data_IF_487452380827
#
_entry.id   IF_487452380827
#
_cell.length_a   1.000
_cell.length_b   1.000
_cell.length_c   1.000
_cell.angle_alpha   90.00
_cell.angle_beta   90.00
_cell.angle_gamma   90.00
#
_symmetry.space_group_name_H-M   'P 1'
#
loop_
_entity.id
_entity.type
_entity.pdbx_description
1 polymer ?
#
# COMPACT_ATOMS: atom_id res chain seq x y z
N UNK A 1 -5.52 -6.01 6.49
CA UNK A 1 -4.23 -5.69 7.21
C UNK A 1 -3.47 -4.65 5.81
N UNK A 2 -2.81 -3.24 5.51
CA UNK A 2 -2.16 -2.91 4.81
C UNK A 2 -0.98 -3.63 5.16
N UNK A 3 0.15 -3.44 4.56
CA UNK A 3 1.87 -3.63 4.71
C UNK A 3 2.46 -2.87 4.04
N UNK A 4 3.24 -1.20 4.35
CA UNK A 4 3.80 -0.58 3.42
C UNK A 4 5.13 -1.36 2.86
N UNK A 5 5.18 -0.84 1.63
CA UNK A 5 6.41 -1.37 0.55
C UNK A 5 7.57 -1.96 1.57
N UNK A 6 8.04 -0.31 1.88
CA UNK A 6 9.21 0.25 2.51
C UNK A 6 9.33 -1.17 3.86
N UNK A 7 8.30 -1.69 4.75
CA UNK A 7 8.57 -2.62 5.56
C UNK A 7 9.10 -4.09 4.85
N UNK A 8 8.57 -3.99 3.91
CA UNK A 8 8.61 -5.03 3.17
C UNK A 8 10.33 -5.48 2.50
N UNK A 9 10.51 -4.57 2.06
CA UNK A 9 11.64 -4.55 1.65
C UNK A 9 12.78 -4.52 2.84
N UNK A 10 12.31 -3.88 3.86
CA UNK A 10 13.58 -3.93 5.02
C UNK A 10 13.37 -5.01 5.26
N UNK A 11 12.55 -6.09 5.19
CA UNK A 11 12.45 -7.49 5.50
C UNK A 11 12.88 -8.39 5.13
N UNK A 12 12.96 -7.84 3.87
CA UNK A 12 13.70 -8.61 2.46
C UNK A 12 14.95 -8.62 2.80
N UNK A 13 15.75 -7.31 3.01
CA UNK A 13 17.02 -6.87 3.32
C UNK A 13 17.58 -8.02 4.54
N UNK A 14 16.64 -7.60 5.48
CA UNK A 14 17.28 -8.76 6.84
C UNK A 14 16.75 -9.90 6.69
N UNK A 15 16.51 -10.18 6.47
CA UNK A 15 16.38 -11.80 5.64
C UNK A 15 16.68 -12.74 4.88
N UNK A 16 17.50 -12.10 3.97
CA UNK A 16 18.21 -12.50 2.38
C UNK A 16 19.70 -11.94 2.47
N UNK A 17 19.97 -10.77 3.70
CA UNK A 17 21.72 -10.33 3.95
C UNK A 17 21.73 -9.66 2.48
N UNK A 18 21.13 -9.66 1.77
CA UNK A 18 21.62 -8.74 0.76
C UNK A 18 20.88 -7.13 0.55
N UNK A 19 21.44 -6.08 -0.20
CA UNK A 19 20.63 -4.58 0.12
C UNK A 19 19.84 -4.52 -1.35
N UNK A 20 18.95 -4.19 -1.16
CA UNK A 20 17.76 -3.77 -2.38
C UNK A 20 17.46 -2.25 -2.95
N UNK A 21 17.74 -2.08 -3.94
CA UNK A 21 17.16 -0.85 -4.22
C UNK A 21 16.28 0.05 -3.22
N UNK A 22 16.15 1.13 -3.47
CA UNK A 22 15.08 1.91 -2.33
C UNK A 22 13.57 1.40 -2.55
N UNK A 23 12.81 1.99 -1.56
CA UNK A 23 11.29 1.29 -1.90
C UNK A 23 10.72 1.98 -2.66
N UNK A 24 11.11 3.84 -2.93
CA UNK A 24 10.30 4.42 -4.27
C UNK A 24 10.91 3.23 -5.71
N UNK A 25 11.55 3.17 -5.85
CA UNK A 25 12.42 2.07 -6.90
C UNK A 25 11.69 0.98 -7.34
N UNK A 26 11.59 -0.05 -6.21
CA UNK A 26 10.94 -1.10 -6.21
C UNK A 26 9.89 -1.18 -6.74
N UNK A 27 8.62 -0.03 -6.12
CA UNK A 27 7.45 0.03 -5.99
C UNK A 27 7.31 0.07 -7.65
N UNK A 28 8.00 1.44 -8.19
CA UNK A 28 7.93 2.04 -9.76
C UNK A 28 8.34 1.24 -10.70
N UNK A 29 9.70 0.45 -10.24
CA UNK A 29 9.92 -1.04 -10.84
C UNK A 29 8.50 -1.95 -11.22
N UNK A 30 7.59 -2.02 -10.26
CA UNK A 30 6.76 -3.25 -9.98
C UNK A 30 5.34 -2.70 -10.74
N UNK A 31 5.10 -1.67 -10.67
CA UNK A 31 4.03 -0.71 -11.45
C UNK A 31 4.23 -0.71 -12.77
N UNK A 32 5.51 -0.39 -13.06
CA UNK A 32 5.81 -0.53 -14.53
C UNK A 32 5.67 -1.54 -15.77
N UNK A 33 6.05 -2.66 -14.26
CA UNK A 33 5.69 -4.15 -14.87
C UNK A 33 4.21 -4.44 -14.97
N UNK A 34 3.43 -4.49 -14.20
CA UNK A 34 2.35 -4.64 -14.29
C UNK A 34 1.44 -3.75 -15.24
N UNK A 35 2.11 -2.23 -15.58
CA UNK A 35 1.70 -1.29 -16.83
C UNK A 35 1.24 -2.34 -18.44
N UNK A 36 3.29 -3.22 -18.02
CA UNK A 36 3.60 -4.26 -19.54
C UNK A 36 3.38 -5.25 -19.61
N UNK A 37 2.48 -5.74 -18.58
CA UNK A 37 2.36 -7.13 -18.58
C UNK A 37 0.80 -7.54 -18.18
N UNK A 38 0.21 -8.51 -18.73
CA UNK A 38 -1.20 -8.37 -18.58
C UNK A 38 -0.79 -10.07 -17.27
N UNK A 39 -0.99 -9.25 -15.83
CA UNK A 39 -0.62 -10.25 -15.14
C UNK A 39 -1.58 -10.77 -14.29
N UNK A 40 -1.51 -11.70 -14.01
CA UNK A 40 -2.75 -12.13 -13.03
C UNK A 40 -2.19 -12.88 -11.70
N UNK A 41 -2.06 -12.31 -10.67
CA UNK A 41 -1.78 -12.79 -9.23
C UNK A 41 -2.24 -13.99 -8.91
N UNK A 42 -1.26 -14.95 -8.49
CA UNK A 42 -1.92 -16.42 -8.12
C UNK A 42 -1.65 -16.61 -7.17
N UNK A 43 -1.01 -15.51 -5.91
CA UNK A 43 -0.29 -16.09 -4.56
C UNK A 43 -1.45 -16.29 -4.07
N UNK A 44 -1.46 -17.49 -3.58
CA UNK A 44 -2.44 -18.03 -2.30
C UNK A 44 -1.41 -18.76 -1.04
N UNK A 45 -1.98 -18.18 0.51
CA UNK A 45 -1.84 -17.99 1.30
C UNK A 45 -1.54 -19.44 1.96
N UNK A 46 -0.72 -20.58 1.59
CA UNK A 46 -1.30 -21.54 2.70
C UNK A 46 -1.82 -21.79 3.98
N UNK A 47 -1.44 -20.91 5.08
CA UNK A 47 -1.97 -20.88 6.16
C UNK A 47 -2.95 -20.00 6.35
N UNK A 48 -3.59 -19.19 5.55
CA UNK A 48 -4.08 -17.97 5.68
C UNK A 48 -5.72 -18.03 5.07
N UNK A 49 -5.40 -19.06 3.57
CA UNK A 49 -6.46 -18.84 2.77
C UNK A 49 -6.58 -18.35 1.61
N UNK A 50 -6.06 -16.74 2.09
CA UNK A 50 -5.69 -15.15 1.56
C UNK A 50 -5.28 -15.52 -0.01
N UNK A 51 -5.77 -15.12 -1.04
CA UNK A 51 -5.72 -15.46 -2.61
C UNK A 51 -6.51 -13.81 -2.92
N UNK A 52 -5.94 -12.63 -2.56
CA UNK A 52 -5.93 -11.54 -3.18
C UNK A 52 -5.90 -11.54 -4.60
N UNK A 53 -6.87 -10.85 -6.01
CA UNK A 53 -6.16 -10.99 -7.13
C UNK A 53 -5.71 -9.84 -7.77
N UNK A 54 -5.11 -9.16 -6.69
CA UNK A 54 -4.09 -7.98 -6.66
C UNK A 54 -3.20 -7.33 -5.63
N UNK A 55 -2.18 -7.15 -5.80
CA UNK A 55 -1.66 -6.95 -4.97
C UNK A 55 -2.03 -5.50 -4.09
N UNK A 56 -2.81 -5.47 -2.87
CA UNK A 56 -3.19 -3.94 -2.39
C UNK A 56 -1.61 -3.62 -1.54
N UNK A 57 -1.58 -2.50 -2.43
CA UNK A 57 0.07 -1.70 -2.12
C UNK A 57 -0.72 -0.57 -1.78
N UNK A 58 -1.56 -0.36 -0.83
CA UNK A 58 -1.78 0.31 0.35
C UNK A 58 -1.02 1.48 0.88
N UNK A 59 -0.41 2.29 0.43
CA UNK A 59 0.35 3.03 0.87
C UNK A 59 1.40 3.35 1.12
N UNK A 60 2.86 4.16 -0.46
CA UNK A 60 3.53 4.39 -0.24
C UNK A 60 2.78 5.58 -0.39
N UNK A 61 3.08 7.22 0.53
CA UNK A 61 3.07 8.43 0.32
C UNK A 61 1.75 9.04 0.52
N UNK A 62 1.01 7.98 1.77
CA UNK A 62 -0.49 9.27 2.53
C UNK A 62 0.39 10.05 3.50
N UNK A 63 0.22 11.21 3.35
CA UNK A 63 0.98 11.87 4.59
C UNK A 63 -0.18 12.73 5.36
N UNK A 64 -1.25 11.31 5.41
CA UNK A 64 -2.76 11.92 6.24
C UNK A 64 -3.41 10.04 6.76
N UNK A 65 -2.34 9.70 8.09
CA UNK A 65 -2.75 9.04 9.07
C UNK A 65 -2.89 9.36 10.18
N UNK A 66 -2.54 10.79 10.53
CA UNK A 66 -2.44 11.24 11.29
C UNK A 66 -4.07 12.15 11.67
N UNK A 67 -5.06 12.59 10.44
CA UNK A 67 -6.04 13.15 10.54
C UNK A 67 -7.12 12.07 11.01
N UNK A 68 -7.61 11.54 12.10
CA UNK A 68 -8.58 11.11 12.23
C UNK A 68 -9.68 12.47 11.97
N UNK A 69 -11.13 11.31 11.87
CA UNK A 69 -12.63 12.07 11.19
C UNK A 69 -12.53 13.17 12.86
N UNK A 70 -12.32 12.73 13.73
CA UNK A 70 -12.38 13.82 14.62
C UNK A 70 -11.33 14.94 14.92
N UNK A 71 -10.16 14.76 13.76
CA UNK A 71 -9.44 15.75 13.52
C UNK A 71 -9.80 17.32 12.63
N UNK A 72 -11.02 16.27 11.70
CA UNK A 72 -11.07 17.73 10.99
C UNK A 72 -12.61 18.14 11.60
N UNK A 73 -11.99 19.97 11.25
CA UNK A 73 -12.99 20.72 11.78
C UNK A 73 -14.34 20.15 11.78
N UNK A 74 -15.43 20.77 12.92
CA UNK A 74 -16.53 20.51 12.35
C UNK A 74 -17.20 20.90 11.81
N UNK A 75 -18.09 21.10 10.62
CA UNK A 75 -19.13 22.02 9.82
C UNK A 75 -19.69 22.95 10.34
N UNK A 76 -19.55 24.20 9.61
CA UNK A 76 -20.31 25.18 10.19
C UNK A 76 -21.77 25.19 10.21
N UNK A 77 -22.33 25.99 11.46
CA UNK A 77 -23.58 25.63 11.48
C UNK A 77 -25.21 25.45 10.85
N UNK A 78 -24.52 26.65 9.35
CA UNK A 78 -25.32 26.54 8.56
C UNK A 78 -25.07 25.57 7.14
N UNK A 79 -24.30 24.55 7.63
CA UNK A 79 -23.77 23.79 6.37
C UNK A 79 -24.91 22.65 6.36
N UNK A 80 -26.18 23.17 5.27
CA UNK A 80 -27.01 22.14 4.92
C UNK A 80 -26.62 20.46 4.08
N UNK A 81 -25.72 20.50 3.24
CA UNK A 81 -25.38 19.02 2.87
C UNK A 81 -25.87 19.14 2.04
N UNK A 82 -26.18 20.26 0.84
CA UNK A 82 -26.68 20.12 -0.43
C UNK A 82 -24.85 20.24 -1.55
N UNK A 83 -25.26 19.69 -2.22
CA UNK A 83 -24.31 20.04 -3.56
C UNK A 83 -24.92 20.30 -4.81
#
# INVERSE_FOLDING_TARGET
VHTAVSRVVEYLELTSGEQFPSADTVLHGYLHFEALTEHDYQYTCVSCGDHPPVVIMDLHRKGAFHLSVSDLPQPPVDFNGEV
#
